data_IF_265670733559
#
_entry.id   IF_265670733559
#
_cell.length_a   1.000
_cell.length_b   1.000
_cell.length_c   1.000
_cell.angle_alpha   90.00
_cell.angle_beta   90.00
_cell.angle_gamma   90.00
#
_symmetry.space_group_name_H-M   'P 1'
#
loop_
_entity.id
_entity.type
_entity.pdbx_description
1 polymer ?
#
# COMPACT_ATOMS: atom_id res chain seq x y z
N UNK A 1 24.62 -28.00 -34.87
CA UNK A 1 23.31 -27.70 -34.27
C UNK A 1 23.48 -27.12 -33.03
N UNK A 2 22.67 -25.55 -33.15
CA UNK A 2 22.76 -24.16 -31.74
C UNK A 2 21.49 -24.97 -30.90
N UNK A 3 21.86 -25.82 -30.08
CA UNK A 3 20.69 -25.29 -28.55
C UNK A 3 20.82 -23.94 -28.21
N UNK A 4 19.34 -23.56 -28.63
CA UNK A 4 19.67 -21.99 -27.80
C UNK A 4 18.85 -22.20 -26.48
N UNK A 5 19.83 -22.14 -25.08
CA UNK A 5 19.27 -22.19 -23.94
C UNK A 5 18.49 -21.09 -23.92
N UNK A 6 17.45 -21.17 -23.24
CA UNK A 6 16.59 -19.86 -23.34
C UNK A 6 17.00 -19.31 -21.95
N UNK A 7 17.95 -18.26 -22.11
CA UNK A 7 18.10 -17.38 -20.56
C UNK A 7 16.70 -16.95 -19.85
N UNK A 8 16.37 -17.56 -19.17
CA UNK A 8 15.59 -17.03 -17.93
C UNK A 8 15.82 -15.39 -17.63
N UNK A 9 15.62 -14.92 -18.23
CA UNK A 9 15.94 -13.13 -18.05
C UNK A 9 15.08 -13.16 -16.11
N UNK A 10 16.11 -12.84 -14.97
CA UNK A 10 16.10 -12.61 -13.73
C UNK A 10 14.95 -12.00 -13.25
N UNK A 11 13.40 -11.85 -13.26
CA UNK A 11 12.99 -11.16 -12.78
C UNK A 11 12.96 -10.58 -11.58
N UNK A 12 13.78 -11.89 -10.10
CA UNK A 12 14.13 -11.47 -9.33
C UNK A 12 14.93 -10.53 -9.13
N UNK A 13 15.80 -10.13 -9.83
CA UNK A 13 16.22 -8.76 -9.58
C UNK A 13 15.72 -7.51 -9.32
N UNK A 14 14.52 -7.45 -10.64
CA UNK A 14 13.57 -6.23 -10.65
C UNK A 14 12.63 -6.51 -9.48
N UNK A 15 12.24 -7.47 -8.77
CA UNK A 15 11.33 -7.70 -7.94
C UNK A 15 12.44 -7.36 -6.40
N UNK A 16 13.29 -7.78 -6.32
CA UNK A 16 14.46 -7.52 -5.19
C UNK A 16 14.63 -5.76 -5.16
N UNK A 17 14.77 -5.13 -6.49
CA UNK A 17 15.00 -4.07 -6.33
C UNK A 17 13.47 -2.79 -5.91
N UNK A 18 12.33 -4.44 -6.87
CA UNK A 18 11.20 -3.06 -6.73
C UNK A 18 10.58 -2.94 -4.83
N UNK A 19 10.60 -4.29 -4.36
CA UNK A 19 10.77 -4.74 -2.86
C UNK A 19 11.63 -3.54 -2.10
N UNK A 20 12.55 -3.11 -2.29
CA UNK A 20 14.02 -2.37 -1.67
C UNK A 20 13.02 -0.88 -1.79
N UNK A 21 12.78 -0.92 -3.07
CA UNK A 21 12.10 0.62 -2.84
C UNK A 21 10.98 0.69 -2.47
N UNK A 22 9.88 -0.09 -2.44
CA UNK A 22 8.78 -0.38 -1.47
C UNK A 22 8.79 0.02 0.42
N UNK A 23 10.09 -0.49 0.48
CA UNK A 23 10.94 -0.70 1.64
C UNK A 23 11.28 0.86 1.86
N UNK A 24 11.97 1.47 0.98
CA UNK A 24 12.47 2.73 1.24
C UNK A 24 11.35 3.96 1.21
N UNK A 25 10.23 3.68 0.78
CA UNK A 25 9.19 4.59 0.24
C UNK A 25 8.24 4.39 2.40
N UNK A 26 8.35 3.57 2.66
CA UNK A 26 7.60 2.79 4.39
C UNK A 26 9.36 3.86 5.33
N UNK A 27 10.00 3.41 5.23
CA UNK A 27 10.88 3.57 6.16
C UNK A 27 11.88 5.18 6.37
N UNK A 28 11.56 5.53 5.11
CA UNK A 28 12.40 6.64 5.13
C UNK A 28 11.39 8.17 5.72
N UNK A 29 9.99 8.34 5.57
CA UNK A 29 9.10 9.06 6.83
C UNK A 29 9.18 8.52 7.74
N UNK A 30 9.51 7.27 8.45
CA UNK A 30 9.71 6.85 10.29
C UNK A 30 11.07 7.16 10.13
N UNK A 31 11.87 7.54 9.77
CA UNK A 31 13.05 7.74 10.64
C UNK A 31 12.99 9.46 10.10
N UNK A 32 12.55 10.07 9.30
CA UNK A 32 12.68 11.32 9.21
C UNK A 32 11.41 12.32 10.32
N UNK A 33 10.42 12.01 10.27
CA UNK A 33 9.16 12.23 11.01
C UNK A 33 9.17 11.17 12.65
N UNK A 34 9.80 11.35 13.08
CA UNK A 34 10.05 10.48 14.71
C UNK A 34 9.09 10.68 15.31
N UNK A 35 8.16 11.62 15.03
CA UNK A 35 7.71 12.21 16.05
C UNK A 35 6.27 13.13 15.55
N UNK A 36 6.46 13.42 14.28
CA UNK A 36 4.68 13.72 13.19
C UNK A 36 3.67 12.66 13.78
N UNK A 37 2.50 13.02 14.34
CA UNK A 37 1.53 12.37 14.33
C UNK A 37 1.09 11.97 12.60
N UNK A 38 1.00 10.94 11.93
CA UNK A 38 0.82 10.41 10.65
C UNK A 38 -1.09 10.75 10.91
N UNK A 39 -1.00 12.24 10.84
CA UNK A 39 -2.46 12.10 10.93
C UNK A 39 -3.17 12.81 9.71
N UNK A 40 -4.55 12.55 9.50
CA UNK A 40 -4.93 12.83 7.81
C UNK A 40 -4.47 14.06 7.36
N UNK A 41 -4.63 14.49 6.28
CA UNK A 41 -4.31 15.65 5.53
C UNK A 41 -5.26 16.95 6.00
N UNK A 42 -6.22 16.61 7.08
CA UNK A 42 -7.24 17.53 7.36
C UNK A 42 -6.56 17.88 8.71
N UNK A 43 -5.69 17.27 9.51
CA UNK A 43 -4.90 18.29 10.67
C UNK A 43 -4.14 19.36 10.03
N UNK A 44 -2.96 18.97 9.19
CA UNK A 44 -2.62 19.79 8.60
C UNK A 44 -2.94 21.30 8.46
N UNK A 45 -4.20 21.33 7.61
CA UNK A 45 -5.08 21.99 6.89
C UNK A 45 -5.73 22.81 8.07
N UNK A 46 -5.75 22.84 9.22
CA UNK A 46 -6.57 23.14 10.45
C UNK A 46 -5.28 24.41 11.17
N UNK A 47 -4.29 23.45 10.86
CA UNK A 47 -3.05 24.02 11.65
C UNK A 47 -2.75 25.75 10.76
N UNK A 48 -2.68 25.58 9.45
CA UNK A 48 -2.65 26.47 8.49
C UNK A 48 -3.53 27.81 8.19
N UNK A 49 -4.95 27.12 8.61
CA UNK A 49 -5.98 27.99 8.28
C UNK A 49 -6.35 29.36 9.36
N UNK A 50 -5.58 28.40 10.76
CA UNK A 50 -5.79 29.44 11.82
C UNK A 50 -4.43 30.10 11.80
N UNK A 51 -3.45 29.89 11.25
CA UNK A 51 -2.34 31.56 10.64
C UNK A 51 -2.90 32.26 10.01
N UNK A 52 -3.36 31.75 8.98
CA UNK A 52 -3.58 33.10 7.81
C UNK A 52 -4.87 33.86 8.10
N UNK A 53 -6.01 33.50 8.95
CA UNK A 53 -7.07 33.95 9.04
C UNK A 53 -7.45 33.50 10.30
N UNK A 54 -7.25 34.43 11.35
CA UNK A 54 -7.59 33.94 13.01
C UNK A 54 -9.26 33.92 13.18
N UNK A 55 -9.97 34.97 12.59
CA UNK A 55 -11.49 34.86 12.30
C UNK A 55 -12.23 33.84 11.46
N UNK A 56 -11.24 32.73 11.01
CA UNK A 56 -11.85 31.98 9.87
C UNK A 56 -12.96 31.32 10.72
N UNK A 57 -14.15 31.43 10.45
CA UNK A 57 -15.29 30.45 11.20
C UNK A 57 -15.28 29.07 9.87
N UNK A 58 -15.04 28.63 9.75
CA UNK A 58 -15.70 26.59 9.48
C UNK A 58 -16.60 26.55 8.55
N UNK A 59 -17.48 26.59 7.47
CA UNK A 59 -17.93 26.79 6.90
C UNK A 59 -19.05 25.16 7.06
N UNK A 60 -18.23 24.35 7.67
CA UNK A 60 -18.71 23.07 8.22
C UNK A 60 -18.01 22.44 9.13
N UNK A 61 -18.64 22.72 9.89
CA UNK A 61 -18.64 21.93 11.58
C UNK A 61 -19.00 20.50 11.64
N UNK A 62 -18.16 19.79 11.95
CA UNK A 62 -18.70 18.49 12.07
C UNK A 62 -19.37 18.25 12.95
N UNK A 63 -20.87 17.84 12.50
CA UNK A 63 -21.76 17.92 13.74
C UNK A 63 -21.86 16.48 14.92
N UNK A 64 -20.77 15.33 14.32
CA UNK A 64 -20.36 14.80 15.64
C UNK A 64 -18.64 14.71 14.98
N UNK A 65 -18.28 15.25 16.69
CA UNK A 65 -16.95 15.35 16.36
C UNK A 65 -16.08 13.38 16.41
N UNK A 66 -15.80 12.81 15.14
CA UNK A 66 -15.23 11.68 15.63
C UNK A 66 -14.65 11.56 16.84
N UNK A 67 -15.03 10.36 17.25
CA UNK A 67 -14.70 10.29 18.97
C UNK A 67 -13.19 9.41 18.12
N UNK A 68 -11.65 10.59 18.51
CA UNK A 68 -10.70 10.15 18.50
C UNK A 68 -10.24 10.10 17.61
N UNK A 69 -9.23 10.05 17.23
CA UNK A 69 -7.97 10.14 16.05
C UNK A 69 -7.87 8.28 15.49
N UNK A 70 -7.65 7.83 16.39
CA UNK A 70 -7.70 6.33 16.73
C UNK A 70 -8.68 5.92 15.87
N UNK A 71 -10.33 6.03 15.35
CA UNK A 71 -11.35 5.18 14.63
C UNK A 71 -10.71 5.80 13.51
N UNK A 72 -10.71 6.87 12.87
CA UNK A 72 -10.16 7.57 11.81
C UNK A 72 -9.12 6.11 11.34
N UNK A 73 -7.74 6.25 11.77
CA UNK A 73 -6.45 5.26 11.89
C UNK A 73 -7.50 3.89 11.69
N UNK A 74 -8.22 3.34 12.51
CA UNK A 74 -8.69 2.07 12.15
C UNK A 74 -9.20 1.53 10.96
N UNK A 75 -10.30 2.68 10.63
CA UNK A 75 -11.10 2.42 8.98
C UNK A 75 -10.14 2.41 8.05
N UNK A 76 -9.20 3.06 7.84
CA UNK A 76 -7.92 3.15 7.22
C UNK A 76 -7.12 1.86 7.03
N UNK A 77 -7.09 2.14 8.40
CA UNK A 77 -5.82 0.16 8.49
C UNK A 77 -7.04 -1.35 7.93
N UNK A 78 -8.08 -0.82 8.39
CA UNK A 78 -9.07 -1.79 7.69
C UNK A 78 -9.92 -1.99 6.03
N UNK A 79 -9.57 -1.22 5.89
CA UNK A 79 -9.56 -0.49 4.01
C UNK A 79 -8.17 -1.16 3.68
N UNK A 80 -6.97 -0.55 4.23
CA UNK A 80 -6.02 -1.41 3.56
C UNK A 80 -5.85 -2.81 3.99
N UNK A 81 -6.55 -3.44 4.71
CA UNK A 81 -6.15 -4.71 4.97
C UNK A 81 -6.89 -5.55 4.09
N UNK A 82 -8.17 -5.03 4.11
CA UNK A 82 -9.30 -5.82 2.84
C UNK A 82 -8.55 -5.82 1.50
N UNK A 83 -8.28 -4.70 1.14
CA UNK A 83 -7.32 -4.41 -0.10
C UNK A 83 -6.10 -4.94 -0.49
N UNK A 84 -5.20 -5.16 0.74
CA UNK A 84 -4.80 -6.40 0.54
C UNK A 84 -4.77 -7.99 0.29
N UNK A 85 -5.76 -8.01 1.13
CA UNK A 85 -6.30 -9.20 1.24
C UNK A 85 -7.33 -9.90 0.05
N UNK A 86 -7.46 -8.60 -1.14
CA UNK A 86 -7.88 -9.15 -2.43
C UNK A 86 -7.31 -9.21 -3.20
N UNK A 87 -6.13 -8.07 -3.65
CA UNK A 87 -4.87 -8.51 -4.05
C UNK A 87 -3.62 -9.75 -3.76
N UNK A 88 -3.41 -9.91 -2.62
CA UNK A 88 -3.27 -11.25 -2.38
C UNK A 88 -3.84 -12.36 -3.09
N UNK A 89 -5.33 -12.89 -2.97
CA UNK A 89 -6.19 -13.86 -3.10
C UNK A 89 -5.96 -13.50 -4.92
N UNK A 90 -6.02 -13.27 -5.80
CA UNK A 90 -5.86 -12.90 -7.08
C UNK A 90 -4.59 -12.99 -7.58
N UNK A 91 -3.24 -12.59 -6.90
CA UNK A 91 -2.81 -13.15 -7.35
C UNK A 91 -2.29 -14.76 -7.00
N UNK A 92 -2.71 -15.04 -6.30
CA UNK A 92 -2.29 -16.14 -5.24
C UNK A 92 -3.32 -17.40 -6.06
N UNK A 93 -4.51 -17.23 -6.49
CA UNK A 93 -5.22 -17.73 -7.46
C UNK A 93 -4.80 -17.98 -8.96
N UNK A 94 -4.04 -16.78 -8.97
CA UNK A 94 -3.59 -17.14 -10.54
C UNK A 94 -2.19 -17.87 -10.92
N UNK A 95 -1.33 -17.94 -9.58
CA UNK A 95 -0.18 -18.51 -9.68
C UNK A 95 -0.90 -19.86 -9.83
N UNK A 96 -1.72 -20.48 -8.78
CA UNK A 96 -2.21 -21.69 -8.73
C UNK A 96 -2.79 -22.48 -9.97
N UNK A 97 -3.64 -21.48 -10.54
CA UNK A 97 -4.29 -21.86 -11.67
C UNK A 97 -3.06 -22.04 -13.27
N UNK A 98 -2.00 -21.22 -12.75
CA UNK A 98 -0.94 -21.76 -13.91
C UNK A 98 0.10 -22.77 -13.53
N UNK A 99 0.35 -23.14 -12.35
CA UNK A 99 0.64 -24.36 -11.79
C UNK A 99 0.43 -25.73 -12.37
N UNK A 100 -1.39 -25.61 -12.13
CA UNK A 100 -1.98 -26.76 -12.52
C UNK A 100 -2.29 -27.43 -13.74
N UNK A 101 -2.10 -26.11 -14.37
CA UNK A 101 -1.94 -26.27 -16.18
C UNK A 101 -0.89 -26.57 -16.74
N UNK A 102 0.38 -26.43 -15.89
CA UNK A 102 2.12 -26.66 -16.31
C UNK A 102 1.70 -28.28 -16.18
N UNK A 103 1.42 -28.71 -14.86
CA UNK A 103 1.32 -29.87 -14.24
C UNK A 103 0.24 -31.03 -15.20
N UNK A 104 -1.00 -30.64 -15.16
CA UNK A 104 -1.46 -31.46 -16.18
C UNK A 104 -1.14 -31.30 -17.86
N UNK A 105 -0.20 -30.48 -18.16
CA UNK A 105 0.50 -30.45 -19.44
C UNK A 105 1.80 -31.73 -19.79
N UNK A 106 2.06 -31.57 -18.72
CA UNK A 106 3.15 -32.75 -18.06
C UNK A 106 2.89 -34.16 -18.04
N UNK A 107 1.72 -34.48 -17.45
CA UNK A 107 0.79 -35.80 -17.10
C UNK A 107 0.52 -36.43 -18.32
N UNK A 108 0.09 -35.37 -19.44
CA UNK A 108 0.07 -35.82 -20.64
C UNK A 108 1.19 -36.20 -21.51
N UNK A 109 2.12 -36.21 -21.40
CA UNK A 109 3.12 -36.34 -22.39
C UNK A 109 3.97 -37.45 -21.75
#
# INVERSE_FOLDING_TARGET
MQSTTTKKSSNIKITVILFLLVLAIIIVPLITQKGEEFGGADGEAEGVITEINPEYEPWFSSIIEPASGEIESLLFASQAALGAGIIGYYIGTTRTKKKMREERSNDNR
#
